data_IF_210712747020
#
_entry.id   IF_210712747020
#
_cell.length_a   1.000
_cell.length_b   1.000
_cell.length_c   1.000
_cell.angle_alpha   90.00
_cell.angle_beta   90.00
_cell.angle_gamma   90.00
#
_symmetry.space_group_name_H-M   'P 1'
#
loop_
_entity.id
_entity.type
_entity.pdbx_description
1 polymer ?
#
# COMPACT_ATOMS: atom_id res chain seq x y z
N UNK A 1 27.98 -14.29 -8.98
CA UNK A 1 26.86 -13.09 -8.17
C UNK A 1 26.23 -13.25 -7.46
N UNK A 2 25.84 -12.67 -6.19
CA UNK A 2 25.00 -13.41 -4.86
C UNK A 2 24.25 -12.20 -4.95
N UNK A 3 22.67 -12.26 -5.66
CA UNK A 3 21.49 -11.54 -5.10
C UNK A 3 21.39 -11.28 -3.54
N UNK A 4 21.54 -9.81 -3.03
CA UNK A 4 21.00 -9.54 -1.95
C UNK A 4 19.71 -9.70 -1.65
N UNK A 5 19.28 -10.42 -0.83
CA UNK A 5 17.72 -10.71 -0.16
C UNK A 5 17.29 -9.70 0.77
N UNK A 6 18.03 -8.56 0.80
CA UNK A 6 18.17 -7.40 1.97
C UNK A 6 16.36 -6.92 1.00
N UNK A 7 16.87 -6.30 -0.26
CA UNK A 7 15.79 -5.54 -0.47
C UNK A 7 13.56 -5.96 -0.38
N UNK A 8 14.12 -8.04 -0.57
CA UNK A 8 12.66 -8.09 -0.56
C UNK A 8 12.47 -8.15 1.24
N UNK A 9 13.41 -8.03 1.94
CA UNK A 9 12.81 -8.37 3.03
C UNK A 9 12.43 -6.94 3.88
N UNK A 10 13.33 -5.52 3.35
CA UNK A 10 13.15 -4.43 3.43
C UNK A 10 11.05 -4.06 3.12
N UNK A 11 10.93 -4.77 1.67
CA UNK A 11 9.41 -4.59 1.01
C UNK A 11 8.51 -5.19 2.18
N UNK A 12 9.05 -6.66 2.59
CA UNK A 12 7.89 -7.58 3.25
C UNK A 12 7.96 -6.97 5.30
N UNK A 13 8.38 -6.84 5.56
CA UNK A 13 8.47 -5.40 6.71
C UNK A 13 7.61 -4.30 6.77
N UNK A 14 7.54 -3.56 5.08
CA UNK A 14 6.89 -2.64 5.03
C UNK A 14 5.73 -2.65 4.94
N UNK A 15 4.90 -3.87 4.17
CA UNK A 15 3.76 -4.64 4.47
C UNK A 15 3.45 -4.80 5.15
N UNK A 16 3.92 -5.22 6.66
CA UNK A 16 3.79 -5.81 7.65
C UNK A 16 3.16 -4.29 8.89
N UNK A 17 4.20 -3.63 8.43
CA UNK A 17 3.91 -2.55 9.31
C UNK A 17 2.96 -1.10 8.69
N UNK A 18 2.91 -1.29 7.41
CA UNK A 18 2.04 -0.31 6.36
C UNK A 18 0.46 -0.09 7.63
N UNK A 19 -0.43 -0.75 8.13
CA UNK A 19 -1.63 -0.64 9.07
C UNK A 19 -1.36 0.60 10.31
N UNK A 20 -0.22 -0.17 10.62
CA UNK A 20 0.62 0.38 11.60
C UNK A 20 0.81 2.05 11.60
N UNK A 21 1.63 2.10 10.63
CA UNK A 21 2.07 3.28 9.61
C UNK A 21 0.83 4.47 9.46
N UNK A 22 -0.13 4.18 8.47
CA UNK A 22 -1.03 4.59 8.29
C UNK A 22 -1.81 5.04 9.53
N UNK A 23 -2.23 4.52 10.72
CA UNK A 23 -2.83 4.54 11.83
C UNK A 23 -1.73 6.00 12.74
N UNK A 24 -0.70 5.61 12.36
CA UNK A 24 0.39 7.08 12.98
C UNK A 24 -0.01 8.18 12.55
N UNK A 25 0.17 8.22 11.50
CA UNK A 25 -0.22 9.28 10.77
C UNK A 25 -1.76 9.93 10.58
N UNK A 26 -2.19 9.03 11.52
CA UNK A 26 -4.00 9.65 11.32
C UNK A 26 -4.65 9.66 9.86
N UNK A 27 -3.77 9.01 9.04
CA UNK A 27 -4.52 8.31 7.69
C UNK A 27 -5.84 6.92 7.55
N UNK A 28 -7.21 7.72 7.74
CA UNK A 28 -8.14 6.84 7.00
C UNK A 28 -7.94 5.86 6.30
N UNK A 29 -8.29 4.32 6.43
CA UNK A 29 -8.58 3.71 5.57
C UNK A 29 -9.08 3.82 4.43
N UNK A 30 -10.27 4.58 4.45
CA UNK A 30 -11.31 4.79 3.42
C UNK A 30 -10.42 5.70 2.43
N UNK A 31 -9.45 6.57 2.59
CA UNK A 31 -9.07 7.49 1.97
C UNK A 31 -7.72 6.96 0.85
N UNK A 32 -7.33 5.76 1.74
CA UNK A 32 -6.26 4.89 1.36
C UNK A 32 -6.69 4.11 -0.16
N UNK A 33 -7.90 2.97 0.73
CA UNK A 33 -8.46 2.34 -0.55
C UNK A 33 -8.99 3.37 -1.93
N UNK A 34 -9.79 4.24 -1.69
CA UNK A 34 -10.77 4.92 -2.56
C UNK A 34 -9.76 5.51 -3.24
N UNK A 35 -8.74 5.80 -3.20
CA UNK A 35 -7.86 6.80 -3.60
C UNK A 35 -7.04 5.99 -4.55
N UNK A 36 -6.32 4.63 -4.19
CA UNK A 36 -5.95 3.32 -5.12
C UNK A 36 -6.56 2.63 -6.30
N UNK A 37 -8.26 2.75 -5.98
CA UNK A 37 -9.21 2.39 -6.41
C UNK A 37 -9.68 0.81 -6.12
N UNK A 38 -9.19 0.51 -4.58
CA UNK A 38 -8.92 -0.71 -4.18
C UNK A 38 -10.60 -0.94 -3.43
N UNK A 39 -11.14 -1.91 -3.73
CA UNK A 39 -12.77 -2.47 -3.20
C UNK A 39 -12.21 -2.39 -1.94
N UNK A 40 -13.02 -2.33 -0.55
CA UNK A 40 -12.90 -2.07 0.57
C UNK A 40 -12.90 -3.39 1.14
N UNK A 41 -13.25 -4.71 1.19
CA UNK A 41 -13.52 -6.05 1.13
C UNK A 41 -12.20 -6.75 0.74
N UNK A 42 -11.64 -6.71 -0.42
CA UNK A 42 -10.13 -6.81 -1.15
C UNK A 42 -9.25 -6.04 -0.30
N UNK A 43 -9.39 -4.61 0.05
CA UNK A 43 -8.77 -4.03 1.14
C UNK A 43 -8.10 -4.67 2.27
N UNK A 44 -9.31 -5.02 2.79
CA UNK A 44 -9.62 -5.73 4.34
C UNK A 44 -9.07 -7.21 4.66
N UNK A 45 -8.82 -7.88 3.25
CA UNK A 45 -8.51 -9.36 2.91
C UNK A 45 -6.86 -8.88 3.27
N UNK A 46 -6.56 -7.60 2.00
CA UNK A 46 -5.08 -7.94 1.96
C UNK A 46 -4.26 -7.09 3.01
N UNK A 47 -4.92 -6.39 4.29
CA UNK A 47 -4.75 -5.55 4.75
C UNK A 47 -4.37 -6.87 6.04
N UNK A 48 -5.63 -7.73 6.52
CA UNK A 48 -5.13 -9.13 7.22
C UNK A 48 -4.18 -9.86 7.19
N UNK A 49 -4.07 -10.02 5.35
CA UNK A 49 -3.54 -11.55 5.27
C UNK A 49 -1.69 -10.72 4.55
N UNK A 50 -1.56 -9.21 4.76
CA UNK A 50 -0.62 -9.03 4.21
C UNK A 50 0.04 -8.91 2.94
N UNK A 51 -0.87 -9.01 1.76
CA UNK A 51 -0.59 -9.64 0.69
C UNK A 51 -1.03 -8.65 -0.31
N UNK A 52 -0.32 -7.42 -0.31
CA UNK A 52 -0.30 -6.26 -1.11
C UNK A 52 0.95 -6.76 -2.11
N UNK A 53 0.63 -6.18 -3.54
CA UNK A 53 1.74 -6.37 -4.46
C UNK A 53 2.50 -5.07 -4.71
N UNK A 54 3.07 -5.37 -4.94
CA UNK A 54 4.74 -3.98 -5.18
C UNK A 54 3.90 -2.83 -5.69
N UNK A 55 3.09 -2.95 -6.82
CA UNK A 55 2.02 -2.19 -7.30
C UNK A 55 0.97 -1.16 -6.68
N UNK A 56 0.94 -2.37 -5.71
CA UNK A 56 -0.36 -1.81 -4.60
C UNK A 56 0.24 -0.60 -3.57
N UNK A 57 1.55 -1.28 -3.39
CA UNK A 57 2.34 -0.38 -2.41
C UNK A 57 2.85 0.77 -3.12
N UNK A 58 3.12 0.66 -4.30
CA UNK A 58 3.51 2.01 -4.67
C UNK A 58 2.63 2.85 -4.77
N UNK A 59 1.40 2.61 -5.16
CA UNK A 59 0.42 3.56 -5.53
C UNK A 59 0.02 4.19 -3.91
N UNK A 60 -0.16 3.26 -2.70
CA UNK A 60 -0.50 3.47 -1.46
C UNK A 60 0.76 4.28 -0.99
N UNK A 61 1.91 4.67 -1.12
CA UNK A 61 3.11 5.40 -0.78
C UNK A 61 2.82 6.87 -1.62
N UNK A 62 2.30 6.49 -2.98
CA UNK A 62 2.11 7.30 -3.75
C UNK A 62 1.22 8.60 -3.50
N UNK A 63 0.10 8.02 -3.57
CA UNK A 63 -1.05 8.14 -2.37
C UNK A 63 -0.75 9.54 -0.96
N UNK A 64 0.04 8.82 -0.58
CA UNK A 64 0.73 9.22 1.06
C UNK A 64 1.28 10.31 1.11
N UNK A 65 2.27 10.24 -0.06
CA UNK A 65 3.63 11.34 -0.11
C UNK A 65 2.51 12.78 -0.87
N UNK A 66 2.01 12.65 -1.99
CA UNK A 66 1.83 13.65 -2.85
C UNK A 66 0.51 14.04 -2.70
N UNK A 67 -0.62 13.35 -2.02
CA UNK A 67 -2.38 13.10 -2.11
C UNK A 67 -2.83 13.03 -3.55
N UNK A 68 -1.99 12.10 -4.36
CA UNK A 68 -2.26 12.15 -5.52
C UNK A 68 -3.40 10.72 -6.03
N UNK A 69 -4.65 10.89 -5.82
CA UNK A 69 -5.35 9.92 -6.15
C UNK A 69 -5.38 9.22 -7.73
N UNK A 70 -5.37 8.02 -7.81
CA UNK A 70 -5.58 7.50 -8.98
C UNK A 70 -6.66 7.99 -10.01
N UNK A 71 -6.84 8.82 -11.01
CA UNK A 71 -7.57 9.67 -11.67
C UNK A 71 -7.58 7.77 -12.68
N UNK A 72 -9.25 7.50 -12.70
CA UNK A 72 -9.46 6.80 -13.76
C UNK A 72 -8.92 7.26 -15.49
N UNK A 73 -8.61 7.25 -15.67
CA UNK A 73 -8.30 7.70 -17.18
C UNK A 73 -6.21 7.69 -17.15
N UNK A 74 -5.65 6.96 -18.19
CA UNK A 74 -5.92 6.98 -19.38
C UNK A 74 -5.78 5.43 -19.60
N UNK A 75 -6.57 5.37 -20.82
CA UNK A 75 -6.38 3.88 -21.68
C UNK A 75 -5.11 3.92 -22.64
#
# INVERSE_FOLDING_TARGET
MKISDEPVRKFLELQEKLPGLLASFGIKQVYVYEGIGMPRATWDFKKKHQTFTIAEMQDICDLINTGKIKTRKEK
#
